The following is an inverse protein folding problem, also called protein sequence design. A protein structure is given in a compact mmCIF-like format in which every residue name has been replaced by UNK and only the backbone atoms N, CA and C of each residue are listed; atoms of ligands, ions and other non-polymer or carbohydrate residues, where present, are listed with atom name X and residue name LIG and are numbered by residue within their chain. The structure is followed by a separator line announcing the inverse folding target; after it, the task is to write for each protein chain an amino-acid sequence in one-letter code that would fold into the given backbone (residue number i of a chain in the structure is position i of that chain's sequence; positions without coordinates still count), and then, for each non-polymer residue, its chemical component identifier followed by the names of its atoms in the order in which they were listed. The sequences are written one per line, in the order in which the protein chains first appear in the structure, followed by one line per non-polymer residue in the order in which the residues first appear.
data_IF_949589011354
#
_entry.id   IF_949589011354
#
_cell.length_a   1.000
_cell.length_b   1.000
_cell.length_c   1.000
_cell.angle_alpha   90.00
_cell.angle_beta   90.00
_cell.angle_gamma   90.00
#
_symmetry.space_group_name_H-M   'P 1'
#
loop_
_entity.id
_entity.type
_entity.pdbx_description
1 polymer ?
#
# COMPACT_ATOMS: atom_id res chain seq x y z
N UNK A 1 6.35 -29.78 -26.10
CA UNK A 1 7.40 -29.10 -26.07
C UNK A 1 6.48 -27.35 -25.59
N UNK A 2 6.43 -26.96 -24.55
CA UNK A 2 5.20 -25.93 -23.36
C UNK A 2 6.17 -24.85 -23.40
N UNK A 3 5.80 -23.46 -24.45
CA UNK A 3 6.64 -22.64 -24.50
C UNK A 3 6.61 -21.82 -23.40
N UNK A 4 7.96 -21.48 -22.71
CA UNK A 4 8.01 -20.56 -21.57
C UNK A 4 7.07 -19.14 -21.68
N UNK A 5 6.14 -19.05 -21.26
CA UNK A 5 5.97 -17.55 -20.74
C UNK A 5 6.42 -17.15 -19.69
N UNK A 6 7.06 -16.86 -20.21
CA UNK A 6 8.13 -15.66 -19.29
C UNK A 6 7.40 -14.28 -20.00
N UNK A 7 7.00 -13.26 -18.59
CA UNK A 7 6.16 -12.34 -18.98
C UNK A 7 6.71 -11.27 -19.59
N UNK A 8 6.56 -10.71 -20.20
CA UNK A 8 7.43 -9.59 -21.15
C UNK A 8 8.04 -9.04 -20.65
N UNK A 9 9.37 -8.34 -20.76
CA UNK A 9 10.33 -7.24 -20.59
C UNK A 9 9.44 -6.26 -20.43
N UNK A 10 8.81 -6.07 -21.79
CA UNK A 10 8.36 -4.71 -21.74
C UNK A 10 6.75 -4.52 -21.00
N UNK A 11 6.70 -5.17 -20.11
CA UNK A 11 5.05 -5.27 -19.08
C UNK A 11 5.50 -4.68 -17.76
N UNK A 12 6.79 -4.91 -17.40
CA UNK A 12 7.75 -4.96 -16.08
C UNK A 12 8.08 -3.63 -16.28
N UNK A 13 8.69 -2.98 -17.63
CA UNK A 13 9.13 -1.63 -17.92
C UNK A 13 8.25 -0.78 -18.00
N UNK A 14 7.16 -0.78 -18.19
CA UNK A 14 5.29 -0.08 -18.42
C UNK A 14 5.36 0.19 -16.71
N UNK A 15 5.30 -0.64 -16.01
CA UNK A 15 4.92 -0.44 -14.85
C UNK A 15 5.88 -0.13 -14.07
N UNK A 16 7.16 0.13 -13.94
CA UNK A 16 8.18 0.71 -13.72
C UNK A 16 8.08 1.89 -13.99
N UNK A 17 7.78 2.44 -14.61
CA UNK A 17 7.56 4.30 -15.73
C UNK A 17 6.54 4.68 -15.33
N UNK A 18 5.67 3.50 -14.94
CA UNK A 18 4.15 4.12 -13.91
C UNK A 18 4.70 4.00 -12.30
N UNK A 19 5.36 3.38 -11.95
CA UNK A 19 5.69 3.53 -10.21
C UNK A 19 6.25 4.82 -10.47
N UNK A 20 7.30 5.44 -11.33
CA UNK A 20 8.25 6.37 -11.27
C UNK A 20 7.60 7.38 -11.30
N UNK A 21 6.58 7.25 -12.02
CA UNK A 21 5.21 8.35 -11.88
C UNK A 21 4.58 9.24 -10.98
N UNK A 22 4.22 7.65 -10.15
CA UNK A 22 3.59 7.74 -8.93
C UNK A 22 4.54 8.08 -7.98
N UNK A 23 6.11 7.56 -7.61
CA UNK A 23 6.71 8.64 -6.95
C UNK A 23 6.91 10.31 -6.95
N UNK A 24 6.68 10.32 -8.04
CA UNK A 24 6.80 11.90 -8.63
C UNK A 24 5.52 12.53 -7.88
N UNK A 25 4.45 12.08 -7.91
CA UNK A 25 3.31 12.47 -7.60
C UNK A 25 3.36 12.61 -6.31
N UNK A 26 3.80 11.53 -5.87
CA UNK A 26 3.96 11.82 -4.17
C UNK A 26 4.91 12.72 -3.52
N UNK A 27 6.05 12.90 -4.26
CA UNK A 27 7.03 13.91 -3.81
C UNK A 27 6.43 15.22 -3.84
N UNK A 28 5.38 15.43 -5.06
CA UNK A 28 4.64 16.73 -5.26
C UNK A 28 3.48 17.30 -4.34
N UNK A 29 3.21 15.73 -4.16
CA UNK A 29 2.08 16.07 -3.11
C UNK A 29 2.49 16.25 -1.70
N UNK A 30 3.73 16.19 -1.28
CA UNK A 30 3.98 16.62 -0.23
C UNK A 30 5.02 18.00 0.20
N UNK A 31 5.39 18.75 -1.20
CA UNK A 31 5.32 19.46 -1.44
C UNK A 31 4.02 20.75 -1.28
N UNK A 32 3.01 20.38 -1.38
CA UNK A 32 1.92 20.80 -0.78
C UNK A 32 1.34 20.59 0.78
N UNK A 33 1.16 22.04 1.06
CA UNK A 33 0.54 21.85 2.66
C UNK A 33 -0.90 21.88 2.38
N UNK A 34 -1.81 20.02 2.15
CA UNK A 34 -3.14 20.35 2.54
C UNK A 34 -3.45 20.16 3.75
N UNK A 35 -2.69 20.79 5.17
CA UNK A 35 -2.91 20.47 6.17
C UNK A 35 -3.49 19.34 6.55
N UNK A 36 -4.51 18.73 7.28
CA UNK A 36 -4.76 17.44 7.76
C UNK A 36 -5.32 16.50 6.91
N UNK A 37 -5.38 16.44 5.86
CA UNK A 37 -5.61 16.02 4.45
C UNK A 37 -4.42 15.37 3.59
N UNK A 38 -3.45 15.81 4.48
CA UNK A 38 -1.71 15.49 3.85
C UNK A 38 -1.70 14.50 4.14
N UNK A 39 -1.75 13.49 5.15
CA UNK A 39 -1.62 12.09 5.68
C UNK A 39 -2.86 11.13 4.98
N UNK A 40 -3.99 11.36 4.48
CA UNK A 40 -4.80 11.23 3.63
C UNK A 40 -4.49 10.97 2.11
N UNK A 41 -4.40 11.90 1.72
CA UNK A 41 -3.77 11.96 0.25
C UNK A 41 -2.63 10.93 0.26
N UNK A 42 -1.63 11.28 1.03
CA UNK A 42 -0.18 10.63 0.92
C UNK A 42 -0.53 8.89 1.45
N UNK A 43 -1.51 8.42 1.89
CA UNK A 43 -2.04 7.21 2.34
C UNK A 43 -2.28 6.61 0.43
N UNK A 44 -3.82 7.32 0.63
CA UNK A 44 -4.26 6.82 -0.82
C UNK A 44 -3.25 6.64 -1.67
N UNK A 45 -2.54 7.60 -2.18
CA UNK A 45 -1.35 7.20 -2.95
C UNK A 45 -0.44 6.34 -3.02
N UNK A 46 0.06 6.06 -1.69
CA UNK A 46 1.02 5.02 -1.37
C UNK A 46 0.18 3.82 -1.43
N UNK A 47 -1.14 3.51 -1.49
CA UNK A 47 -2.26 2.22 -1.51
C UNK A 47 -1.81 1.82 -2.95
N UNK A 48 -2.46 3.19 -3.56
CA UNK A 48 -2.47 2.69 -5.33
C UNK A 48 -0.81 2.14 -5.62
N UNK A 49 0.45 2.77 -5.19
CA UNK A 49 1.44 2.41 -5.49
C UNK A 49 1.87 0.80 -4.93
N UNK A 50 1.30 0.64 -3.98
CA UNK A 50 1.51 -0.88 -3.25
C UNK A 50 0.54 -1.89 -4.20
N UNK A 51 -0.65 -1.62 -4.47
CA UNK A 51 -1.62 -2.29 -5.26
C UNK A 51 -0.49 -3.00 -6.83
N UNK A 52 -0.32 -1.52 -7.37
CA UNK A 52 0.39 -1.53 -8.48
C UNK A 52 1.74 -2.63 -8.64
N UNK A 53 2.76 -2.57 -7.38
CA UNK A 53 3.72 -3.53 -6.73
C UNK A 53 3.27 -5.23 -6.73
N UNK A 54 2.15 -5.47 -6.09
CA UNK A 54 1.68 -6.29 -5.60
C UNK A 54 1.13 -7.26 -6.85
N UNK A 55 0.07 -6.41 -7.68
CA UNK A 55 -0.35 -6.77 -8.67
C UNK A 55 0.38 -7.65 -10.19
N UNK A 56 1.77 -7.18 -10.40
CA UNK A 56 2.70 -6.87 -11.04
C UNK A 56 3.98 -7.55 -10.89
N UNK A 57 4.78 -7.15 -9.68
CA UNK A 57 5.73 -7.66 -8.90
C UNK A 57 5.98 -9.08 -8.03
N UNK A 58 4.72 -8.76 -7.00
CA UNK A 58 4.31 -10.18 -6.51
C UNK A 58 4.22 -11.50 -7.37
N UNK A 59 3.76 -11.56 -8.52
CA UNK A 59 3.61 -12.42 -9.16
C UNK A 59 1.84 -12.73 -8.64
N UNK A 60 1.02 -12.09 -8.00
CA UNK A 60 -0.29 -11.95 -7.73
C UNK A 60 -0.98 -12.41 -8.75
N UNK A 61 -1.05 -11.57 -9.63
CA UNK A 61 -1.87 -11.47 -11.08
C UNK A 61 -1.61 -12.90 -11.79
N UNK A 62 -0.55 -13.29 -11.63
CA UNK A 62 -0.12 -15.02 -13.13
C UNK A 62 0.33 -15.79 -11.96
N UNK A 63 0.19 -15.87 -10.77
CA UNK A 63 0.24 -17.10 -9.86
C UNK A 63 -1.11 -17.34 -8.82
N UNK A 64 -1.07 -18.97 -8.48
CA UNK A 64 -2.38 -19.59 -7.73
C UNK A 64 -3.08 -18.68 -6.83
N UNK A 65 -4.44 -18.91 -6.95
CA UNK A 65 -5.31 -17.86 -5.85
C UNK A 65 -5.01 -18.05 -4.54
N UNK A 66 -3.82 -18.83 -4.36
CA UNK A 66 -3.93 -18.82 -2.93
C UNK A 66 -2.58 -17.73 -2.17
N UNK A 67 -2.08 -17.12 -3.41
CA UNK A 67 -1.45 -16.05 -2.92
C UNK A 67 -1.82 -14.56 -2.26
N UNK A 68 -3.51 -14.54 -3.11
CA UNK A 68 -4.20 -13.60 -3.19
C UNK A 68 -4.81 -13.65 -1.64
N UNK A 69 -5.43 -15.13 -1.54
CA UNK A 69 -6.14 -15.26 0.17
C UNK A 69 -5.26 -14.96 1.17
N UNK A 70 -4.07 -15.40 1.09
CA UNK A 70 -2.72 -15.70 1.72
C UNK A 70 -2.48 -13.70 2.11
N UNK A 71 -2.86 -13.02 0.89
CA UNK A 71 -3.07 -11.22 0.93
C UNK A 71 -3.67 -10.49 1.90
N UNK A 72 -5.10 -11.07 1.68
CA UNK A 72 -6.33 -10.97 2.13
C UNK A 72 -6.56 -11.15 3.22
N UNK A 73 -5.99 -11.99 4.19
CA UNK A 73 -6.03 -12.52 5.35
C UNK A 73 -4.59 -11.77 6.18
N UNK A 74 -3.59 -11.40 5.33
CA UNK A 74 -2.31 -10.34 5.99
C UNK A 74 -3.05 -8.85 6.21
N UNK A 75 -4.12 -9.07 5.12
CA UNK A 75 -4.40 -7.23 5.07
C UNK A 75 -5.40 -7.18 6.50
N UNK A 76 -6.06 -8.36 6.43
CA UNK A 76 -7.26 -8.37 7.78
C UNK A 76 -6.15 -8.19 8.79
N UNK A 77 -5.39 -8.91 9.32
CA UNK A 77 -4.91 -8.65 10.36
C UNK A 77 -4.57 -7.39 10.94
N UNK A 78 -3.31 -6.96 9.78
CA UNK A 78 -3.08 -5.17 9.84
C UNK A 78 -3.94 -4.54 10.32
N UNK A 79 -5.47 -4.77 9.68
CA UNK A 79 -6.42 -3.70 10.06
C UNK A 79 -6.63 -3.92 11.24
N UNK A 80 -6.77 -5.49 11.73
CA UNK A 80 -7.34 -5.44 12.83
C UNK A 80 -6.25 -5.02 14.05
N UNK A 81 -5.04 -5.36 13.95
CA UNK A 81 -3.99 -4.58 14.48
C UNK A 81 -3.97 -3.56 14.94
N UNK A 82 -3.95 -2.49 14.02
CA UNK A 82 -4.08 -0.98 13.85
C UNK A 82 -5.06 -0.26 14.48
N UNK A 83 -6.75 -1.21 14.18
CA UNK A 83 -7.83 -0.37 14.58
C UNK A 83 -7.76 -0.37 16.33
N UNK A 84 -7.26 -1.74 17.09
CA UNK A 84 -7.53 -1.72 18.41
C UNK A 84 -6.47 -0.60 18.93
N UNK A 85 -5.17 -0.62 18.81
CA UNK A 85 -4.16 0.48 19.09
C UNK A 85 -4.95 2.03 19.33
N UNK A 86 -5.47 2.03 17.66
CA UNK A 86 -5.91 4.02 17.19
C UNK A 86 -7.31 3.74 18.16
N UNK A 87 -8.14 2.87 18.80
CA UNK A 87 -9.13 2.84 19.41
C UNK A 87 -8.77 2.77 21.23
N UNK A 88 -8.03 2.35 20.95
CA UNK A 88 -7.31 2.61 22.44
C UNK A 88 -6.88 4.02 22.73
N UNK A 89 -6.22 4.75 21.62
CA UNK A 89 -5.75 6.14 21.86
C UNK A 89 -7.27 6.68 22.12
N UNK A 90 -8.25 6.67 21.25
CA UNK A 90 -9.46 7.60 21.16
C UNK A 90 -9.91 7.35 22.62
N UNK A 91 -10.12 6.52 22.98
CA UNK A 91 -10.89 6.39 24.09
C UNK A 91 -10.11 6.52 25.25
N UNK A 92 -8.75 6.60 25.17
CA UNK A 92 -8.12 6.86 26.33
C UNK A 92 -8.42 8.00 27.43
N UNK A 93 -8.83 8.17 28.72
CA UNK A 93 -8.65 9.26 29.53
C UNK A 93 -6.65 9.50 29.60
N UNK A 94 -7.11 10.92 29.54
CA UNK A 94 -5.73 11.75 29.86
C UNK A 94 -5.44 11.71 31.56
N UNK A 95 -4.88 10.89 32.08
CA UNK A 95 -4.63 11.03 33.39
C UNK A 95 -3.56 11.85 33.46
N UNK A 96 -3.46 13.25 33.35
CA UNK A 96 -2.95 14.09 33.94
C UNK A 96 -1.82 13.98 34.76
N UNK A 97 -1.09 13.74 35.25
CA UNK A 97 -0.18 13.38 36.60
C UNK A 97 0.67 14.94 37.22
N UNK A 98 0.11 15.34 38.61
CA UNK A 98 -0.04 16.49 39.01
C UNK A 98 1.30 16.58 39.62
N UNK A 99 2.46 16.01 39.24
CA UNK A 99 3.67 16.02 40.15
C UNK A 99 4.43 16.82 38.97
#
# INVERSE_FOLDING_TARGET
MSGHHVVSVKTYTKVFVSLLILTILTVVAALFDFGAANTIIALLIASVKAGLVIAIFMGTKYDDKMSLVVLGVSMFFVILFFSIPALDIATRVKEMSTL
#
